data_IF_767145945925
#
_entry.id   IF_767145945925
#
_cell.length_a   1.000
_cell.length_b   1.000
_cell.length_c   1.000
_cell.angle_alpha   90.00
_cell.angle_beta   90.00
_cell.angle_gamma   90.00
#
_symmetry.space_group_name_H-M   'P 1'
#
loop_
_entity.id
_entity.type
_entity.pdbx_description
1 polymer ?
#
# COMPACT_ATOMS: atom_id res chain seq x y z
N UNK A 1 -21.18 -23.19 39.65
CA UNK A 1 -21.78 -21.86 38.84
C UNK A 1 -20.48 -21.56 37.75
N UNK A 2 -20.76 -21.60 36.42
CA UNK A 2 -19.62 -21.91 35.47
C UNK A 2 -19.44 -20.49 35.00
N UNK A 3 -18.21 -20.35 35.52
CA UNK A 3 -17.80 -18.69 34.91
C UNK A 3 -17.68 -18.98 33.61
N UNK A 4 -18.43 -18.35 32.79
CA UNK A 4 -18.35 -17.88 31.49
C UNK A 4 -17.55 -16.70 31.06
N UNK A 5 -16.11 -17.12 30.44
CA UNK A 5 -15.07 -16.31 29.60
C UNK A 5 -16.04 -15.66 28.85
N UNK A 6 -15.79 -14.17 28.64
CA UNK A 6 -16.81 -13.20 27.92
C UNK A 6 -15.70 -13.24 26.84
N UNK A 7 -15.94 -14.32 25.35
CA UNK A 7 -15.08 -13.43 24.65
C UNK A 7 -15.18 -12.15 23.63
N UNK A 8 -14.94 -11.77 24.18
CA UNK A 8 -14.96 -10.32 23.35
C UNK A 8 -14.62 -10.43 21.88
N UNK A 9 -15.19 -10.75 21.02
CA UNK A 9 -14.84 -10.65 19.46
C UNK A 9 -15.25 -8.79 19.38
N UNK A 10 -13.67 -8.59 19.34
CA UNK A 10 -13.44 -6.97 18.68
C UNK A 10 -13.36 -7.05 17.47
N UNK A 11 -14.55 -6.91 16.97
CA UNK A 11 -15.17 -6.33 15.82
C UNK A 11 -14.06 -5.02 15.22
N UNK A 12 -13.27 -5.73 14.64
CA UNK A 12 -12.92 -4.60 13.81
C UNK A 12 -13.57 -4.00 12.95
N UNK A 13 -13.56 -2.56 13.65
CA UNK A 13 -14.26 -1.53 13.07
C UNK A 13 -12.96 -1.15 11.26
N UNK A 14 -13.66 -1.65 10.70
CA UNK A 14 -13.15 -1.44 8.90
C UNK A 14 -13.02 -0.19 9.28
N UNK A 15 -11.81 0.34 8.88
CA UNK A 15 -11.27 1.72 8.44
C UNK A 15 -11.81 2.10 7.21
N UNK A 16 -12.82 2.49 7.21
CA UNK A 16 -13.65 2.53 6.00
C UNK A 16 -13.64 4.05 5.50
N UNK A 17 -12.58 4.44 5.48
CA UNK A 17 -12.50 6.01 5.06
C UNK A 17 -12.01 5.39 3.64
N UNK A 18 -12.32 4.93 2.70
CA UNK A 18 -11.99 4.82 1.14
C UNK A 18 -12.05 6.17 0.77
N UNK A 19 -10.88 7.01 0.98
CA UNK A 19 -10.69 8.34 0.70
C UNK A 19 -11.00 8.83 -0.53
N UNK A 20 -12.28 9.25 -1.44
CA UNK A 20 -12.11 10.19 -2.39
C UNK A 20 -10.80 10.69 -2.58
N UNK A 21 -9.70 10.36 -2.17
CA UNK A 21 -7.97 10.74 -2.66
C UNK A 21 -7.79 10.87 -3.81
N UNK A 22 -6.96 12.09 -4.04
CA UNK A 22 -6.02 12.45 -5.17
C UNK A 22 -5.40 10.65 -4.93
N UNK A 23 -4.58 10.57 -6.00
CA UNK A 23 -3.33 9.09 -6.24
C UNK A 23 -2.15 9.77 -6.36
N UNK A 24 -0.70 8.83 -6.15
CA UNK A 24 -0.08 8.92 -6.62
C UNK A 24 0.56 8.24 -8.30
N UNK A 25 0.57 8.80 -9.26
CA UNK A 25 0.76 8.57 -10.23
C UNK A 25 2.08 7.44 -10.57
N UNK A 26 2.91 7.63 -9.81
CA UNK A 26 4.38 6.87 -9.82
C UNK A 26 4.81 6.71 -8.65
N UNK A 27 5.95 5.79 -8.41
CA UNK A 27 6.40 5.06 -7.59
C UNK A 27 7.53 6.81 -7.41
N UNK A 28 7.95 7.86 -6.10
CA UNK A 28 8.67 8.66 -6.34
C UNK A 28 8.97 9.28 -4.77
N UNK A 29 10.00 10.16 -4.53
CA UNK A 29 10.56 10.16 -3.20
C UNK A 29 9.67 11.48 -2.62
N UNK A 30 9.70 10.72 -1.19
CA UNK A 30 9.10 11.59 0.31
C UNK A 30 9.86 12.15 0.40
N UNK A 31 9.57 13.87 1.05
CA UNK A 31 10.07 14.95 1.91
C UNK A 31 9.43 15.18 3.50
N UNK A 32 10.38 15.41 4.17
CA UNK A 32 9.97 15.67 4.97
C UNK A 32 10.63 16.89 6.03
N UNK A 33 10.95 18.45 5.75
CA UNK A 33 11.52 19.14 6.14
C UNK A 33 12.57 19.67 5.27
N UNK A 34 12.39 19.43 3.96
CA UNK A 34 13.51 19.30 3.01
C UNK A 34 14.56 18.24 3.01
N UNK A 35 14.44 17.15 3.51
CA UNK A 35 14.72 15.85 3.81
C UNK A 35 14.31 15.10 2.99
N UNK A 36 14.44 14.23 2.38
CA UNK A 36 14.51 13.34 1.74
C UNK A 36 14.80 11.89 2.81
N UNK A 37 12.91 11.01 2.46
CA UNK A 37 13.01 10.50 4.38
C UNK A 37 12.43 8.76 3.26
N UNK A 38 12.46 9.02 2.36
CA UNK A 38 11.80 7.68 1.42
C UNK A 38 11.12 7.87 0.15
N UNK A 39 10.09 6.84 -0.36
CA UNK A 39 9.40 6.83 -1.41
C UNK A 39 7.84 6.73 -0.82
N UNK A 40 7.05 6.87 -1.86
CA UNK A 40 5.90 6.71 -2.08
C UNK A 40 5.24 6.16 -2.60
N UNK A 41 4.65 4.70 -2.76
CA UNK A 41 4.52 3.98 -3.70
C UNK A 41 3.10 4.52 -5.02
N UNK A 42 3.15 3.83 -6.42
CA UNK A 42 2.05 4.49 -7.22
C UNK A 42 0.56 3.53 -6.67
N UNK A 43 -0.52 4.16 -7.08
CA UNK A 43 -1.54 4.19 -6.33
C UNK A 43 -2.01 4.35 -5.32
N UNK A 44 -0.96 5.08 -4.44
CA UNK A 44 -1.09 5.46 -3.20
C UNK A 44 -2.33 6.51 -2.81
N UNK A 45 -3.51 6.38 -2.58
CA UNK A 45 -4.36 7.36 -2.07
C UNK A 45 -3.65 8.48 -0.77
N UNK A 46 -4.36 9.67 -1.19
CA UNK A 46 -3.55 11.32 -0.81
C UNK A 46 -4.54 11.96 -0.20
N UNK A 47 -4.00 12.29 1.04
CA UNK A 47 -5.03 13.69 1.10
C UNK A 47 -4.64 14.73 0.71
N UNK A 48 -4.51 15.85 0.05
CA UNK A 48 -4.17 17.33 -0.24
C UNK A 48 -4.35 18.12 1.09
N UNK A 49 -2.86 18.31 1.73
CA UNK A 49 -3.14 19.31 2.99
C UNK A 49 -3.13 20.91 2.23
N UNK A 50 -1.89 21.07 1.81
CA UNK A 50 -1.35 21.98 1.21
C UNK A 50 -1.11 21.87 -0.65
N UNK A 51 -1.53 22.94 -1.66
CA UNK A 51 -1.08 22.84 -2.86
C UNK A 51 0.03 23.46 -2.89
N UNK A 52 1.33 23.23 -3.36
CA UNK A 52 2.50 24.00 -3.69
C UNK A 52 2.41 24.04 -5.30
N UNK A 53 3.44 24.84 -6.01
CA UNK A 53 3.89 24.87 -7.23
C UNK A 53 4.74 23.76 -7.99
N UNK A 54 5.90 22.98 -6.89
CA UNK A 54 6.76 22.09 -7.45
C UNK A 54 6.30 21.03 -6.48
N UNK A 55 5.84 21.30 -4.90
CA UNK A 55 6.12 20.01 -4.04
C UNK A 55 4.31 20.30 -3.42
N UNK A 56 3.75 19.26 -3.12
CA UNK A 56 2.52 19.44 -2.89
C UNK A 56 2.61 19.04 -1.50
N UNK A 57 2.40 19.42 -0.29
CA UNK A 57 2.02 18.77 1.28
C UNK A 57 0.64 17.69 0.96
N UNK A 58 0.74 16.46 1.20
CA UNK A 58 -0.34 15.19 1.16
C UNK A 58 -0.06 14.71 2.57
N UNK A 59 -1.54 14.53 2.77
CA UNK A 59 -1.48 13.55 4.14
C UNK A 59 -1.87 11.76 3.68
N UNK A 60 -1.24 11.38 4.46
CA UNK A 60 -1.47 9.41 3.87
C UNK A 60 -1.85 9.05 5.45
N UNK A 61 -2.68 7.87 5.99
CA UNK A 61 -2.98 7.04 6.91
C UNK A 61 -2.77 5.89 6.81
N UNK A 62 -2.65 4.86 7.29
CA UNK A 62 -2.06 3.27 7.47
C UNK A 62 -1.97 2.65 8.49
N UNK A 63 -1.42 1.60 8.54
CA UNK A 63 -0.75 0.87 9.80
C UNK A 63 0.81 0.56 9.58
N UNK A 64 1.96 0.47 10.71
CA UNK A 64 2.92 0.01 10.66
C UNK A 64 3.05 -0.96 11.66
N UNK A 65 3.88 -2.01 11.72
CA UNK A 65 4.01 -2.57 12.83
C UNK A 65 4.98 -2.26 13.67
N UNK A 66 4.93 -2.32 14.74
CA UNK A 66 5.89 -2.10 15.85
C UNK A 66 7.06 -2.58 15.78
N UNK A 67 7.81 -3.45 15.24
CA UNK A 67 8.92 -4.20 15.42
C UNK A 67 9.45 -3.61 13.73
N UNK A 68 8.96 -2.99 12.81
CA UNK A 68 9.33 -3.14 11.48
C UNK A 68 8.24 -1.76 11.10
N UNK A 69 9.32 -0.83 11.24
CA UNK A 69 8.48 0.97 11.43
C UNK A 69 8.56 1.82 9.62
N UNK A 70 9.79 0.72 8.93
CA UNK A 70 10.26 0.82 8.07
C UNK A 70 8.81 1.35 6.29
N UNK A 71 8.20 1.13 6.63
CA UNK A 71 6.74 1.26 5.62
C UNK A 71 5.27 1.46 6.58
N UNK A 72 4.21 2.25 6.47
CA UNK A 72 3.45 2.53 5.89
C UNK A 72 2.59 1.57 5.14
N UNK A 73 1.36 0.45 5.45
CA UNK A 73 1.06 -0.45 4.70
C UNK A 73 -0.70 0.50 4.99
N UNK A 74 -1.35 -0.04 3.94
CA UNK A 74 -2.63 0.32 3.96
C UNK A 74 -3.97 -0.10 4.97
N UNK A 75 -3.59 -1.71 5.89
CA UNK A 75 -4.33 -2.16 6.92
C UNK A 75 -3.62 -3.57 7.24
N UNK A 76 -3.61 -4.03 8.48
CA UNK A 76 -3.48 -5.55 8.67
C UNK A 76 -3.61 -6.62 7.94
N UNK A 77 -5.00 -6.67 7.71
CA UNK A 77 -5.64 -7.56 6.36
C UNK A 77 -5.17 -6.90 4.93
N UNK A 78 -4.30 -5.73 4.76
CA UNK A 78 -4.13 -5.84 3.52
C UNK A 78 -2.49 -5.16 3.60
N UNK A 79 -1.69 -5.70 3.22
CA UNK A 79 -0.27 -5.53 3.19
C UNK A 79 -0.05 -4.38 2.22
N UNK A 80 -0.77 -4.23 1.11
CA UNK A 80 -0.69 -2.87 0.17
C UNK A 80 0.78 -1.96 0.42
N UNK A 81 2.06 -1.67 0.01
CA UNK A 81 2.66 -0.88 0.59
C UNK A 81 2.04 0.50 -0.01
N UNK A 82 1.83 1.82 1.15
CA UNK A 82 2.13 3.34 0.95
C UNK A 82 3.18 3.87 0.46
N UNK A 83 4.35 3.64 1.67
CA UNK A 83 5.51 4.63 1.82
C UNK A 83 6.74 3.57 2.19
N UNK A 84 7.65 3.51 1.60
CA UNK A 84 8.99 2.82 2.47
C UNK A 84 9.53 3.76 2.74
N UNK A 85 10.46 4.21 4.04
CA UNK A 85 11.32 4.82 4.75
C UNK A 85 12.57 4.22 4.28
N UNK A 86 13.84 5.58 4.45
CA UNK A 86 15.05 5.36 4.78
C UNK A 86 15.60 4.21 5.89
N UNK A 87 14.92 5.40 7.17
CA UNK A 87 15.19 4.43 8.21
C UNK A 87 14.25 4.20 9.22
N UNK A 88 14.26 3.57 9.74
CA UNK A 88 13.34 3.12 11.19
C UNK A 88 13.99 4.01 12.17
N UNK A 89 12.53 4.99 12.27
CA UNK A 89 12.72 6.37 13.25
C UNK A 89 11.32 6.59 13.54
N UNK A 90 10.80 6.96 14.59
CA UNK A 90 9.53 7.19 15.23
C UNK A 90 8.69 8.75 14.33
N UNK A 91 10.28 9.75 14.43
CA UNK A 91 9.69 10.74 13.67
C UNK A 91 9.48 10.53 12.02
N UNK A 92 8.94 9.50 11.66
CA UNK A 92 8.57 9.34 10.09
C UNK A 92 7.22 9.78 10.01
N UNK A 93 6.36 9.81 11.19
CA UNK A 93 4.78 9.48 11.44
C UNK A 93 4.31 9.66 12.51
N UNK A 94 2.74 9.84 12.72
CA UNK A 94 2.48 9.99 14.15
C UNK A 94 1.41 8.75 14.46
N UNK A 95 1.87 8.78 15.87
CA UNK A 95 1.33 7.30 16.17
C UNK A 95 -0.63 7.76 16.65
N UNK A 96 -1.11 7.09 15.80
CA UNK A 96 -2.89 7.14 16.16
C UNK A 96 -3.33 6.17 17.31
N UNK A 97 -3.33 4.91 17.16
CA UNK A 97 -3.58 4.34 17.51
C UNK A 97 -2.81 2.83 17.81
N UNK A 98 -3.09 2.00 19.17
CA UNK A 98 -2.06 0.74 19.43
C UNK A 98 -3.26 -0.21 19.14
N UNK A 99 -2.89 -1.22 17.74
CA UNK A 99 -3.45 -2.04 17.41
C UNK A 99 -3.10 -3.62 17.79
N UNK A 100 -3.83 -4.61 18.04
CA UNK A 100 -2.99 -5.91 18.25
C UNK A 100 -4.15 -7.13 17.38
N UNK A 101 -3.30 -7.62 16.50
CA UNK A 101 -3.94 -8.90 15.47
C UNK A 101 -4.25 -9.96 15.90
N UNK A 102 -4.42 -11.19 15.57
CA UNK A 102 -4.84 -12.50 16.13
C UNK A 102 -3.72 -13.05 16.33
N UNK A 103 -2.48 -12.93 15.93
CA UNK A 103 -1.59 -13.63 16.08
C UNK A 103 -0.81 -12.61 17.01
N UNK A 104 -1.26 -11.47 17.74
CA UNK A 104 -0.35 -10.72 18.72
C UNK A 104 0.51 -10.10 18.27
N UNK A 105 0.57 -10.14 17.44
CA UNK A 105 1.44 -9.01 16.82
C UNK A 105 1.26 -7.40 17.14
N UNK A 106 1.85 -6.48 17.54
CA UNK A 106 1.42 -4.82 17.72
C UNK A 106 1.50 -4.04 16.18
N UNK A 107 0.86 -3.36 16.36
CA UNK A 107 0.69 -2.66 15.13
C UNK A 107 0.61 -1.10 15.85
N UNK A 108 0.35 0.01 15.01
CA UNK A 108 -0.35 1.12 15.00
C UNK A 108 -0.77 1.56 13.96
N UNK A 109 -2.12 2.55 13.85
CA UNK A 109 -2.61 3.06 13.05
C UNK A 109 -1.73 4.34 13.06
N UNK A 110 -1.70 5.13 12.01
CA UNK A 110 -0.29 5.99 11.83
C UNK A 110 -0.90 7.14 11.00
N UNK A 111 -0.70 8.24 10.76
CA UNK A 111 -0.81 9.53 10.04
C UNK A 111 0.60 10.50 9.44
N UNK A 112 0.81 10.46 7.92
CA UNK A 112 1.93 11.12 8.19
C UNK A 112 1.61 12.25 7.32
N UNK A 113 2.25 13.76 6.83
CA UNK A 113 2.57 14.56 6.07
C UNK A 113 3.90 14.83 5.73
N UNK A 114 3.62 14.74 4.31
CA UNK A 114 4.91 14.74 3.52
C UNK A 114 4.26 15.87 2.30
N UNK A 115 6.12 16.33 2.10
CA UNK A 115 6.41 16.87 0.16
C UNK A 115 6.43 15.76 -1.03
N UNK A 116 5.75 15.93 -1.79
CA UNK A 116 5.74 15.38 -2.91
C UNK A 116 5.81 15.99 -4.14
N UNK A 117 6.43 15.53 -5.42
CA UNK A 117 6.18 16.12 -6.28
C UNK A 117 4.40 16.33 -7.03
N UNK A 118 4.44 17.87 -7.12
CA UNK A 118 3.13 17.91 -7.65
C UNK A 118 2.54 17.86 -8.36
N UNK A 119 3.07 17.19 -9.82
CA UNK A 119 3.22 16.95 -10.97
C UNK A 119 2.25 15.23 -11.07
N UNK A 120 3.15 14.57 -9.85
CA UNK A 120 2.16 12.83 -9.79
C UNK A 120 1.12 13.02 -8.87
N UNK A 121 0.53 14.21 -8.86
CA UNK A 121 -0.48 13.62 -8.31
C UNK A 121 -1.74 13.57 -9.08
N UNK A 122 -2.64 12.69 -9.27
CA UNK A 122 -3.76 12.76 -10.12
C UNK A 122 -5.33 12.70 -9.41
N UNK A 123 -6.37 12.86 -9.70
CA UNK A 123 -7.85 12.83 -9.21
C UNK A 123 -8.05 11.33 -9.29
N UNK A 124 -7.69 10.73 -10.53
CA UNK A 124 -8.81 9.34 -11.00
C UNK A 124 -7.26 8.36 -11.37
N UNK A 125 -7.52 7.25 -10.55
CA UNK A 125 -6.82 5.96 -10.66
C UNK A 125 -6.98 5.02 -11.97
N UNK A 126 -8.19 5.37 -13.15
CA UNK A 126 -8.26 4.39 -13.49
C UNK A 126 -7.46 3.99 -14.99
N UNK A 127 -7.59 5.40 -15.49
CA UNK A 127 -5.82 5.28 -16.48
C UNK A 127 -4.74 4.53 -16.26
N UNK A 128 -4.49 4.77 -14.90
CA UNK A 128 -3.40 3.49 -14.35
C UNK A 128 -3.57 2.02 -14.54
N UNK A 129 -5.14 1.78 -13.73
CA UNK A 129 -5.29 0.89 -13.52
C UNK A 129 -5.22 -0.21 -15.36
N UNK A 130 -6.25 0.43 -15.87
CA UNK A 130 -5.94 0.07 -17.30
C UNK A 130 -5.30 0.04 -17.70
N UNK A 131 -3.51 0.63 -17.90
CA UNK A 131 -2.33 0.29 -17.98
C UNK A 131 -1.37 -0.92 -17.18
N UNK A 132 -2.22 -1.08 -15.71
CA UNK A 132 -1.74 -1.91 -15.55
C UNK A 132 -2.29 -3.41 -15.70
N UNK A 133 -3.43 -3.34 -15.91
CA UNK A 133 -4.07 -4.71 -16.42
C UNK A 133 -3.77 -4.71 -17.84
N UNK A 134 -3.48 -3.95 -18.69
CA UNK A 134 -2.56 -4.10 -20.03
C UNK A 134 -1.36 -5.02 -20.18
N UNK A 135 -0.36 -3.99 -19.35
CA UNK A 135 0.68 -4.42 -18.91
C UNK A 135 0.84 -6.33 -18.03
N UNK A 136 0.29 -6.50 -17.30
CA UNK A 136 -0.50 -7.83 -16.74
C UNK A 136 -0.86 -8.95 -17.54
N UNK A 137 -2.17 -8.53 -18.53
CA UNK A 137 -2.36 -9.12 -19.70
C UNK A 137 -0.91 -9.45 -20.70
N UNK A 138 -0.60 -8.59 -21.31
CA UNK A 138 0.06 -9.25 -22.41
C UNK A 138 1.94 -9.53 -21.73
N UNK A 139 2.18 -9.26 -20.57
CA UNK A 139 3.88 -9.57 -19.87
C UNK A 139 3.14 -10.95 -19.76
N UNK A 140 1.79 -11.24 -18.90
CA UNK A 140 1.69 -12.57 -17.55
C UNK A 140 1.36 -13.70 -18.43
N UNK A 141 0.80 -13.58 -19.96
CA UNK A 141 -0.35 -14.52 -20.39
C UNK A 141 0.87 -15.41 -21.25
N UNK A 142 2.04 -15.21 -21.87
CA UNK A 142 3.01 -15.52 -22.62
C UNK A 142 3.33 -17.01 -22.21
N UNK A 143 3.56 -17.58 -21.27
CA UNK A 143 3.95 -18.62 -20.37
C UNK A 143 3.35 -19.85 -20.16
N UNK A 144 1.79 -19.21 -19.84
CA UNK A 144 0.70 -20.05 -19.55
C UNK A 144 -0.69 -19.30 -18.98
N UNK A 145 -1.77 -19.90 -18.85
CA UNK A 145 -2.81 -19.04 -18.48
C UNK A 145 -2.30 -18.12 -17.31
N UNK A 146 -3.04 -16.91 -18.03
CA UNK A 146 -3.22 -16.02 -16.71
C UNK A 146 -3.69 -16.10 -15.69
N UNK A 147 -3.29 -16.12 -14.47
CA UNK A 147 -4.55 -15.75 -12.74
C UNK A 147 -4.86 -15.19 -13.26
N UNK A 148 -6.14 -15.30 -12.59
CA UNK A 148 -7.20 -14.07 -12.08
C UNK A 148 -7.07 -13.34 -10.99
N UNK A 149 -7.27 -11.69 -10.97
CA UNK A 149 -6.94 -10.96 -9.61
C UNK A 149 -6.94 -11.92 -8.65
N UNK A 150 -8.48 -12.32 -8.49
CA UNK A 150 -8.77 -13.51 -7.18
C UNK A 150 -8.39 -14.51 -7.03
N UNK A 151 -7.15 -15.13 -7.45
CA UNK A 151 -6.90 -16.26 -7.51
C UNK A 151 -5.92 -16.21 -5.80
N UNK A 152 -5.44 -14.85 -5.66
CA UNK A 152 -4.40 -14.73 -4.15
C UNK A 152 -5.08 -13.82 -3.32
N UNK A 153 -4.61 -13.70 -2.58
CA UNK A 153 -5.26 -12.50 -1.50
C UNK A 153 -4.05 -11.29 -1.65
N UNK A 154 -4.68 -9.95 -1.28
CA UNK A 154 -3.48 -8.80 -1.74
C UNK A 154 -2.61 -8.98 -1.39
N UNK A 155 -1.75 -9.52 0.25
CA UNK A 155 -0.93 -10.54 0.74
C UNK A 155 -0.24 -11.31 -0.06
N UNK A 156 -0.81 -12.27 -0.80
CA UNK A 156 -0.12 -13.46 -1.69
C UNK A 156 0.96 -13.13 -2.57
N UNK A 157 -0.21 -11.99 -3.50
CA UNK A 157 0.16 -11.59 -4.92
C UNK A 157 1.95 -10.97 -4.80
N UNK A 158 2.79 -10.15 -3.97
CA UNK A 158 3.53 -9.65 -4.07
C UNK A 158 4.73 -11.04 -4.16
N UNK A 159 4.69 -11.98 -3.30
CA UNK A 159 5.59 -12.97 -3.38
C UNK A 159 5.10 -13.80 -4.60
N UNK A 160 3.49 -14.00 -4.87
CA UNK A 160 3.56 -15.08 -6.14
C UNK A 160 3.86 -14.26 -7.06
N UNK A 161 4.09 -12.85 -7.62
CA UNK A 161 4.37 -12.23 -8.99
C UNK A 161 6.39 -12.45 -8.50
N UNK A 162 6.69 -12.24 -7.64
CA UNK A 162 8.82 -12.23 -7.64
C UNK A 162 8.95 -14.07 -7.91
N UNK A 163 8.23 -15.06 -7.39
CA UNK A 163 8.44 -16.43 -8.20
C UNK A 163 8.29 -16.59 -9.57
N UNK A 164 7.07 -15.54 -10.52
CA UNK A 164 7.11 -15.96 -11.70
C UNK A 164 8.64 -15.21 -12.46
N UNK A 165 8.78 -14.03 -11.65
CA UNK A 165 10.60 -12.99 -12.69
C UNK A 165 11.25 -13.68 -12.31
N UNK A 166 11.53 -14.79 -11.06
CA UNK A 166 12.65 -14.87 -10.92
C UNK A 166 12.65 -16.28 -11.47
N UNK A 167 11.93 -16.63 -12.09
CA UNK A 167 11.90 -18.16 -13.10
C UNK A 167 12.07 -17.26 -14.39
N UNK A 168 12.64 -16.32 -14.39
CA UNK A 168 12.98 -15.88 -15.50
C UNK A 168 12.60 -15.65 -17.24
N UNK A 169 11.48 -15.58 -17.41
CA UNK A 169 10.49 -15.79 -18.29
C UNK A 169 9.82 -14.34 -18.84
N UNK A 170 10.28 -13.62 -17.91
CA UNK A 170 9.51 -11.88 -18.49
C UNK A 170 10.47 -10.76 -18.00
N UNK A 171 10.84 -10.01 -18.98
CA UNK A 171 11.49 -8.70 -18.38
C UNK A 171 10.54 -7.68 -18.28
N UNK A 172 10.15 -7.86 -17.15
CA UNK A 172 8.99 -6.41 -16.89
C UNK A 172 9.99 -5.64 -15.58
N UNK A 173 10.27 -4.01 -16.05
CA UNK A 173 10.78 -3.21 -14.91
C UNK A 173 10.08 -2.93 -13.74
N UNK A 174 10.78 -2.43 -12.83
CA UNK A 174 10.30 -1.95 -11.46
C UNK A 174 9.11 -1.74 -11.37
N UNK A 175 8.87 -0.50 -11.81
CA UNK A 175 7.48 0.52 -12.13
C UNK A 175 6.47 -0.29 -12.66
N UNK A 176 6.79 -1.10 -14.02
CA UNK A 176 5.93 -2.03 -14.15
C UNK A 176 5.31 -2.81 -12.98
N UNK A 177 6.41 -3.82 -12.69
CA UNK A 177 5.86 -4.78 -11.57
C UNK A 177 5.12 -3.82 -10.07
N UNK A 178 5.40 -3.00 -10.09
CA UNK A 178 4.60 -2.20 -8.80
C UNK A 178 3.15 -1.93 -9.12
N UNK A 179 2.91 -1.51 -10.19
CA UNK A 179 1.91 -0.69 -10.81
C UNK A 179 0.85 -2.63 -10.90
N UNK A 180 1.51 -3.35 -11.44
CA UNK A 180 1.24 -4.69 -11.83
C UNK A 180 0.49 -5.29 -10.25
N UNK A 181 1.32 -5.35 -9.32
CA UNK A 181 1.43 -5.69 -8.04
C UNK A 181 0.20 -4.84 -7.32
N UNK A 182 0.25 -3.76 -7.54
CA UNK A 182 -1.15 -2.53 -6.98
C UNK A 182 -2.32 -3.07 -7.61
N UNK A 183 -2.42 -3.36 -8.51
CA UNK A 183 -3.41 -3.50 -9.27
C UNK A 183 -4.27 -4.98 -9.10
N UNK A 184 -3.19 -5.95 -9.09
CA UNK A 184 -3.84 -7.26 -8.40
C UNK A 184 -4.33 -7.32 -7.11
N UNK A 185 -3.46 -6.69 -5.95
CA UNK A 185 -3.92 -6.19 -4.50
C UNK A 185 -5.25 -5.30 -4.61
N UNK A 186 -5.30 -4.51 -5.50
CA UNK A 186 -6.70 -3.79 -4.84
C UNK A 186 -7.58 -4.69 -6.11
N UNK A 187 -8.05 -5.70 -6.72
CA UNK A 187 -8.90 -6.68 -7.11
C UNK A 187 -8.48 -8.45 -6.95
N UNK A 188 -7.90 -8.32 -5.84
CA UNK A 188 -7.82 -9.57 -5.15
C UNK A 188 -8.74 -10.45 -4.44
N UNK A 189 -8.52 -11.52 -3.93
CA UNK A 189 -9.53 -11.98 -2.94
C UNK A 189 -10.05 -11.32 -1.81
N UNK A 190 -10.91 -11.38 -1.37
CA UNK A 190 -11.37 -10.80 -0.11
C UNK A 190 -10.42 -11.83 1.14
N UNK A 191 -9.57 -11.27 2.09
CA UNK A 191 -9.45 -11.94 3.33
C UNK A 191 -10.48 -11.78 4.09
N UNK A 192 -10.72 -13.20 4.40
CA UNK A 192 -11.80 -13.03 5.66
C UNK A 192 -11.25 -13.55 6.86
#
# INVERSE_FOLDING_TARGET
>A
MKNKLISLMITATAFSSMFAGDFISQTTAIFLNGKDIGKIEVLTPVEIVEKGQSLTRIKIQGVVADNYKERIQRSIPNAEVFVVFNEDVDGNFVFNKKLEDDYGEIWHEVSGVYEVDSKLIIADEDALYDQAKKIYEESCSACHRLHQPNDFTANQWPASLQGMIDAGYTAIDENSLNLITKYLQHNAKESY
#
